data_IF_677133625485
#
_entry.id   IF_677133625485
#
_cell.length_a   1.000
_cell.length_b   1.000
_cell.length_c   1.000
_cell.angle_alpha   90.00
_cell.angle_beta   90.00
_cell.angle_gamma   90.00
#
_symmetry.space_group_name_H-M   'P 1'
#
loop_
_entity.id
_entity.type
_entity.pdbx_description
1 polymer ?
#
# COMPACT_ATOMS: atom_id res chain seq x y z
N UNK A 1 -4.11 2.68 -11.84
CA UNK A 1 -4.99 2.09 -10.76
C UNK A 1 -4.25 3.25 -9.47
N UNK A 2 -3.04 1.88 -9.53
CA UNK A 2 -2.13 1.88 -8.39
C UNK A 2 -0.84 2.75 -8.47
N UNK A 3 -0.54 3.16 -9.82
CA UNK A 3 0.42 4.51 -10.14
C UNK A 3 -0.03 5.42 -10.19
N UNK A 4 -1.10 6.04 -9.82
CA UNK A 4 -1.57 7.23 -9.61
C UNK A 4 -2.11 7.41 -7.97
N UNK A 5 -1.93 6.51 -7.24
CA UNK A 5 -2.83 6.08 -5.92
C UNK A 5 -2.01 7.56 -5.25
N UNK A 6 -3.00 8.29 -4.66
CA UNK A 6 -2.52 9.73 -3.31
C UNK A 6 -2.77 9.28 -2.18
N UNK A 7 -3.65 8.03 -1.58
CA UNK A 7 -3.76 7.98 -0.68
C UNK A 7 -4.66 8.94 0.16
N UNK A 8 -5.13 9.72 -0.82
CA UNK A 8 -6.58 10.67 -0.44
C UNK A 8 -8.04 9.90 -0.38
N UNK A 9 -8.97 10.34 0.32
CA UNK A 9 -10.51 9.60 0.65
C UNK A 9 -10.56 10.28 -1.08
N UNK A 10 -10.60 9.45 -1.86
CA UNK A 10 -11.47 9.48 -2.78
C UNK A 10 -11.90 7.77 -3.61
N UNK A 11 -12.91 7.83 -4.06
CA UNK A 11 -13.74 6.17 -4.30
C UNK A 11 -13.02 5.44 -4.76
N UNK A 12 -12.09 6.08 -6.18
CA UNK A 12 -11.56 5.33 -6.67
C UNK A 12 -10.53 4.38 -5.98
N UNK A 13 -9.51 5.06 -4.92
CA UNK A 13 -8.61 5.15 -3.66
C UNK A 13 -9.26 3.82 -2.84
N UNK A 14 -10.42 4.57 -2.51
CA UNK A 14 -11.38 3.86 -0.95
C UNK A 14 -11.21 1.99 -1.71
N UNK A 15 -12.14 2.39 -2.62
CA UNK A 15 -12.54 1.10 -3.55
C UNK A 15 -10.97 0.47 -3.78
N UNK A 16 -9.79 0.61 -3.87
CA UNK A 16 -8.42 -0.12 -4.04
C UNK A 16 -7.62 -0.49 -2.92
N UNK A 17 -8.15 0.64 -1.45
CA UNK A 17 -7.60 -0.24 -0.32
C UNK A 17 -8.68 -1.04 0.43
N UNK A 18 -9.99 -1.18 -0.05
CA UNK A 18 -11.33 -2.07 0.29
C UNK A 18 -10.68 -3.57 -0.46
N UNK A 19 -10.20 -3.53 -1.75
CA UNK A 19 -9.97 -4.67 -2.22
C UNK A 19 -8.68 -5.50 -1.62
N UNK A 20 -7.65 -4.44 -1.67
CA UNK A 20 -6.22 -5.09 -0.57
C UNK A 20 -6.49 -5.29 0.63
N UNK A 21 -7.30 -5.03 1.35
CA UNK A 21 -7.53 -5.19 2.98
C UNK A 21 -8.24 -6.42 2.84
N UNK A 22 -9.42 -6.35 1.93
CA UNK A 22 -10.40 -7.44 2.03
C UNK A 22 -9.53 -9.04 1.59
N UNK A 23 -8.98 -8.67 0.34
CA UNK A 23 -8.35 -10.40 -0.54
C UNK A 23 -6.54 -10.08 0.44
N UNK A 24 -6.33 -9.51 1.16
CA UNK A 24 -5.09 -9.54 1.85
C UNK A 24 -4.09 -9.57 1.05
N UNK A 25 -3.93 -8.29 0.08
CA UNK A 25 -2.91 -9.37 -1.29
C UNK A 25 -2.37 -7.35 -1.78
N UNK A 26 -1.46 -7.18 -2.54
CA UNK A 26 -0.53 -6.03 -2.70
C UNK A 26 -0.78 -6.05 -4.25
N UNK A 27 -0.27 -4.53 -5.10
CA UNK A 27 -0.46 -4.53 -6.11
C UNK A 27 -1.15 -5.07 -7.30
N UNK A 28 -1.06 -5.54 -8.24
CA UNK A 28 -1.80 -5.97 -9.09
C UNK A 28 -1.55 -7.01 -10.52
N UNK A 29 -0.34 -6.23 -10.86
CA UNK A 29 0.65 -7.29 -12.12
C UNK A 29 1.69 -8.20 -10.88
N UNK A 30 1.86 -7.45 -10.14
CA UNK A 30 2.96 -8.25 -9.19
C UNK A 30 2.96 -7.57 -7.36
N UNK A 31 3.12 -8.43 -6.38
CA UNK A 31 2.88 -7.71 -5.20
C UNK A 31 3.77 -6.54 -4.95
N UNK A 32 4.58 -6.10 -5.63
CA UNK A 32 5.40 -4.98 -5.35
C UNK A 32 5.39 -3.81 -6.77
N UNK A 33 4.23 -3.99 -7.26
CA UNK A 33 3.89 -2.83 -8.08
C UNK A 33 3.25 -1.63 -7.74
N UNK A 34 2.97 -1.55 -7.16
CA UNK A 34 3.02 0.02 -6.23
C UNK A 34 4.49 0.53 -6.02
N UNK A 35 5.64 0.17 -6.15
CA UNK A 35 6.43 0.51 -6.39
C UNK A 35 6.44 1.60 -7.77
N UNK A 36 5.79 1.41 -8.45
CA UNK A 36 5.64 2.36 -9.89
C UNK A 36 5.31 2.84 -9.49
N UNK A 37 4.33 3.72 -8.33
CA UNK A 37 3.39 5.00 -7.66
C UNK A 37 4.20 6.19 -7.99
N UNK A 38 3.76 7.23 -8.54
CA UNK A 38 4.31 8.46 -8.56
C UNK A 38 4.66 9.10 -7.44
N UNK A 39 3.96 9.04 -6.31
CA UNK A 39 4.04 9.75 -5.31
C UNK A 39 5.30 9.01 -4.23
N UNK A 40 4.79 7.90 -4.18
CA UNK A 40 5.61 6.73 -3.46
C UNK A 40 7.16 6.77 -4.00
N UNK A 41 7.68 7.02 -5.70
CA UNK A 41 8.67 7.18 -6.37
C UNK A 41 9.43 8.80 -5.83
N UNK A 42 8.54 9.50 -5.55
CA UNK A 42 8.85 10.97 -5.38
C UNK A 42 9.11 11.45 -3.67
N UNK A 43 8.28 10.65 -3.25
CA UNK A 43 8.89 10.40 -1.90
C UNK A 43 10.29 10.79 -1.10
N UNK A 44 10.78 11.37 -0.13
CA UNK A 44 12.48 11.00 0.29
C UNK A 44 12.08 10.21 1.18
N UNK A 45 10.68 9.79 1.98
CA UNK A 45 10.40 8.21 2.55
C UNK A 45 9.89 7.14 2.22
N UNK A 46 10.13 5.92 2.82
CA UNK A 46 9.96 4.98 2.39
C UNK A 46 8.47 4.78 2.52
N UNK A 47 7.63 5.38 1.07
CA UNK A 47 6.00 4.86 1.60
C UNK A 47 5.20 3.21 1.19
N UNK A 48 4.50 3.40 1.37
CA UNK A 48 3.41 2.00 0.76
C UNK A 48 2.35 2.02 0.91
N UNK A 49 0.70 1.06 0.12
CA UNK A 49 -0.15 1.65 0.51
C UNK A 49 -0.22 0.66 2.00
N UNK A 50 -1.41 1.16 2.99
CA UNK A 50 -1.60 0.84 4.39
C UNK A 50 -2.04 -0.05 3.90
N UNK A 51 -3.17 -0.25 3.13
CA UNK A 51 -4.22 -1.37 3.08
C UNK A 51 -3.27 -2.33 2.48
N UNK A 52 -2.20 -2.73 2.05
CA UNK A 52 -1.18 -3.74 2.20
C UNK A 52 -0.56 -4.19 2.92
N UNK A 53 -0.60 -3.66 4.75
CA UNK A 53 -0.20 -4.19 5.24
C UNK A 53 -0.34 -5.95 5.65
N UNK A 54 0.49 -6.62 6.18
CA UNK A 54 0.31 -7.54 6.96
C UNK A 54 0.00 -7.40 7.96
N UNK A 55 -1.19 -7.78 8.66
CA UNK A 55 -1.39 -7.43 10.02
C UNK A 55 -1.13 -8.11 10.89
N UNK A 56 -0.42 -9.88 10.61
CA UNK A 56 0.28 -10.43 11.02
C UNK A 56 1.93 -9.80 11.67
N UNK A 57 2.45 -9.17 10.82
CA UNK A 57 3.35 -8.67 11.39
C UNK A 57 3.50 -7.68 12.08
N UNK A 58 4.56 -7.43 13.43
CA UNK A 58 4.68 -6.80 14.34
C UNK A 58 5.10 -5.11 13.69
N UNK A 59 4.74 -3.82 14.62
CA UNK A 59 5.04 -2.26 14.06
C UNK A 59 3.79 -1.63 14.42
N UNK A 60 3.91 -0.62 13.70
CA UNK A 60 3.31 0.69 14.59
C UNK A 60 2.12 0.79 13.67
N UNK A 61 0.77 2.13 13.99
CA UNK A 61 -0.56 1.87 14.25
C UNK A 61 -1.05 1.60 12.41
N UNK A 62 -2.25 0.48 12.65
CA UNK A 62 -2.70 0.48 10.99
C UNK A 62 -3.54 0.86 10.74
N UNK A 63 -3.41 1.50 10.01
CA UNK A 63 -3.84 2.30 8.75
C UNK A 63 -4.72 1.58 7.72
N UNK A 64 -5.91 1.58 7.87
CA UNK A 64 -6.55 1.26 6.47
C UNK A 64 -6.45 1.21 5.12
N UNK A 65 -6.20 2.56 5.28
CA UNK A 65 -6.21 3.66 4.17
C UNK A 65 -5.13 4.52 3.87
N UNK A 66 -5.00 4.82 2.50
CA UNK A 66 -3.62 5.70 2.63
C UNK A 66 -2.39 5.12 2.31
N UNK A 67 -1.84 5.91 2.27
CA UNK A 67 -0.23 5.77 2.23
C UNK A 67 0.71 5.81 3.92
N UNK A 68 1.85 4.88 3.89
CA UNK A 68 2.42 4.58 5.58
C UNK A 68 3.59 4.47 5.13
N UNK A 69 4.20 5.42 5.91
CA UNK A 69 5.65 5.35 6.04
C UNK A 69 6.16 4.31 7.07
N UNK A 70 7.43 3.92 6.61
CA UNK A 70 8.07 2.73 7.51
C UNK A 70 9.91 3.62 7.22
N UNK A 71 10.75 2.84 8.35
CA UNK A 71 11.72 3.19 8.53
C UNK A 71 13.01 2.53 8.00
N UNK A 72 12.45 1.11 7.10
CA UNK A 72 13.32 0.35 6.56
C UNK A 72 12.44 -0.03 4.90
N UNK A 73 13.64 -0.32 3.58
CA UNK A 73 12.95 -0.69 2.80
C UNK A 73 12.34 -2.36 2.74
N UNK A 74 12.30 -3.06 3.59
CA UNK A 74 11.45 -4.04 4.17
C UNK A 74 10.01 -3.44 4.79
N UNK A 75 9.27 -3.61 3.76
CA UNK A 75 8.02 -3.33 4.23
C UNK A 75 7.12 -4.25 4.69
N UNK A 76 6.63 -3.85 5.73
CA UNK A 76 5.46 -5.35 6.16
C UNK A 76 4.14 -5.63 5.04
N UNK A 77 4.14 -5.87 3.87
CA UNK A 77 3.27 -5.83 3.20
C UNK A 77 3.10 -6.93 2.82
N UNK A 78 1.59 -7.84 2.58
CA UNK A 78 1.23 -8.95 1.71
C UNK A 78 2.33 -9.75 0.37
N UNK A 79 2.17 -10.68 0.01
CA UNK A 79 3.44 -11.15 -1.08
C UNK A 79 2.42 -11.34 -2.07
N UNK A 80 1.01 -11.35 -2.30
CA UNK A 80 -0.13 -12.07 -2.78
C UNK A 80 -0.57 -11.05 -3.69
N UNK A 81 -0.82 -11.29 -5.23
CA UNK A 81 -1.06 -10.46 -6.44
C UNK A 81 -2.50 -10.14 -5.99
N UNK A 82 -3.18 -8.57 -5.80
CA UNK A 82 -4.65 -9.13 -6.07
C UNK A 82 -4.87 -9.03 -7.63
#
# INVERSE_FOLDING_TARGET
MLVNYTGQNRTTEQSWDYVQSTMKCCGWMDPSNWLENVWIKNSSGILYPCSCRNETLPGTDMNETGLCEHLSADVPVYKTVC
#
